data_IF_183767351885
#
_entry.id   IF_183767351885
#
_cell.length_a   1.000
_cell.length_b   1.000
_cell.length_c   1.000
_cell.angle_alpha   90.00
_cell.angle_beta   90.00
_cell.angle_gamma   90.00
#
_symmetry.space_group_name_H-M   'P 1'
#
loop_
_entity.id
_entity.type
_entity.pdbx_description
1 polymer ?
#
# COMPACT_ATOMS: atom_id res chain seq x y z
N UNK A 1 12.73 22.48 0.89
CA UNK A 1 11.92 21.11 1.26
C UNK A 1 10.39 21.60 0.77
N UNK A 2 9.69 20.72 -0.03
CA UNK A 2 8.55 20.92 -0.80
C UNK A 2 7.93 19.47 0.42
N UNK A 3 6.61 19.78 0.51
CA UNK A 3 5.78 18.56 1.30
C UNK A 3 4.47 18.82 0.22
N UNK A 4 4.30 17.39 0.09
CA UNK A 4 2.92 16.64 -0.49
C UNK A 4 2.54 15.73 0.72
N UNK A 5 0.96 15.94 0.50
CA UNK A 5 0.29 15.25 1.53
C UNK A 5 -1.22 14.92 1.17
N UNK A 6 -2.15 13.98 1.69
CA UNK A 6 -3.09 13.57 1.04
C UNK A 6 -3.94 12.74 2.10
N UNK A 7 -5.16 12.97 2.08
CA UNK A 7 -6.05 11.61 3.22
C UNK A 7 -6.29 10.28 1.89
N UNK A 8 -5.92 10.20 0.50
CA UNK A 8 -6.12 8.92 0.54
C UNK A 8 -5.46 7.42 1.05
N UNK A 9 -4.27 7.87 1.82
CA UNK A 9 -3.74 6.65 2.77
C UNK A 9 -4.06 6.96 3.94
N UNK A 10 -3.52 7.41 4.88
CA UNK A 10 -3.99 7.80 6.31
C UNK A 10 -5.41 7.89 7.16
N UNK A 11 -6.45 8.49 6.20
CA UNK A 11 -7.41 8.21 6.21
C UNK A 11 -8.48 7.21 5.33
N UNK A 12 -7.93 6.45 4.67
CA UNK A 12 -8.61 5.57 3.48
C UNK A 12 -9.45 6.37 2.40
N UNK A 13 -9.13 7.59 2.21
CA UNK A 13 -10.14 8.25 1.96
C UNK A 13 -9.71 8.84 -0.14
N UNK A 14 -8.86 7.54 -0.35
CA UNK A 14 -8.36 7.75 -1.69
C UNK A 14 -9.23 8.10 -2.91
N UNK A 15 -10.84 7.81 -2.96
CA UNK A 15 -11.59 7.84 -3.62
C UNK A 15 -11.93 9.73 -3.69
N UNK A 16 -11.87 10.44 -2.87
CA UNK A 16 -12.36 11.53 -2.28
C UNK A 16 -11.43 12.37 -3.60
N UNK A 17 -9.59 11.88 -4.10
CA UNK A 17 -9.25 12.70 -4.69
C UNK A 17 -8.46 14.21 -3.97
N UNK A 18 -8.03 14.05 -2.49
CA UNK A 18 -7.47 15.47 -2.51
C UNK A 18 -6.41 15.14 -1.59
N UNK A 19 -5.47 16.01 -2.33
CA UNK A 19 -4.11 16.22 -1.73
C UNK A 19 -3.72 17.84 -1.70
N UNK A 20 -2.63 17.86 -1.11
CA UNK A 20 -2.32 19.17 -0.71
C UNK A 20 -0.66 18.97 -0.65
N UNK A 21 0.03 20.34 -1.50
CA UNK A 21 1.23 20.75 -1.69
C UNK A 21 1.82 21.80 -1.22
N UNK A 22 2.56 21.98 -0.32
CA UNK A 22 3.23 23.19 0.29
C UNK A 22 4.41 23.15 0.05
N UNK A 23 4.88 24.60 -0.56
CA UNK A 23 5.92 25.20 -1.13
C UNK A 23 6.67 26.46 -0.14
N UNK A 24 7.76 25.96 -0.19
CA UNK A 24 8.57 26.69 1.07
C UNK A 24 8.67 28.55 0.68
N UNK A 25 8.12 29.19 1.95
CA UNK A 25 8.07 30.99 1.28
C UNK A 25 9.25 31.29 0.17
N UNK A 26 10.12 31.01 0.43
CA UNK A 26 11.34 31.42 -0.93
C UNK A 26 10.99 31.27 -1.66
N UNK A 27 10.14 30.12 -2.40
CA UNK A 27 9.82 30.38 -3.47
C UNK A 27 8.36 30.44 -4.02
N UNK A 28 7.95 31.67 -3.07
CA UNK A 28 6.33 31.82 -3.74
C UNK A 28 6.13 32.11 -5.29
N UNK A 29 7.04 32.73 -5.99
CA UNK A 29 7.75 32.85 -6.95
C UNK A 29 6.80 31.63 -8.17
N UNK A 30 7.38 30.62 -7.73
CA UNK A 30 7.49 29.05 -8.22
C UNK A 30 5.71 28.42 -8.08
N UNK A 31 5.00 28.84 -6.51
CA UNK A 31 3.68 28.28 -6.20
C UNK A 31 3.07 29.10 -6.92
N UNK A 32 3.05 30.42 -7.51
CA UNK A 32 2.00 31.14 -8.26
C UNK A 32 2.09 30.76 -9.83
N UNK A 33 3.21 30.14 -10.26
CA UNK A 33 3.31 29.20 -11.41
C UNK A 33 3.05 28.05 -11.48
N UNK A 34 2.77 27.10 -10.64
CA UNK A 34 1.99 26.38 -9.90
C UNK A 34 0.48 26.26 -10.01
N UNK A 35 0.10 27.28 -9.43
CA UNK A 35 -1.25 27.90 -9.80
C UNK A 35 -1.87 28.00 -10.53
N UNK A 36 -1.16 28.47 -11.43
CA UNK A 36 -2.00 29.25 -12.79
C UNK A 36 -1.79 28.04 -13.92
N UNK A 37 -0.85 26.61 -13.65
CA UNK A 37 -1.05 25.68 -14.37
C UNK A 37 -1.94 24.95 -13.83
N UNK A 38 -2.55 24.98 -12.42
CA UNK A 38 -3.29 24.07 -12.16
C UNK A 38 -4.63 24.66 -12.65
N UNK A 39 -4.71 25.96 -12.89
CA UNK A 39 -6.05 26.34 -13.05
C UNK A 39 -6.11 25.88 -14.68
N UNK A 40 -5.44 25.70 -15.35
CA UNK A 40 -5.76 25.49 -16.71
C UNK A 40 -5.76 24.10 -17.30
N UNK A 41 -5.36 23.46 -16.59
CA UNK A 41 -4.84 22.08 -16.45
C UNK A 41 -6.10 21.31 -15.98
N UNK A 42 -6.76 21.70 -14.43
CA UNK A 42 -7.60 20.72 -13.95
C UNK A 42 -9.10 21.21 -12.80
N UNK A 43 -8.72 22.89 -12.94
CA UNK A 43 -9.35 23.87 -12.36
C UNK A 43 -9.40 23.67 -11.00
N UNK A 44 -10.28 23.16 -10.62
CA UNK A 44 -10.17 22.84 -8.66
C UNK A 44 -10.27 21.76 -8.14
N UNK A 45 -10.16 21.20 -6.83
CA UNK A 45 -10.52 20.05 -6.24
C UNK A 45 -11.73 19.97 -5.73
N UNK A 46 -12.88 19.15 -5.89
CA UNK A 46 -14.16 18.71 -5.48
C UNK A 46 -14.33 19.83 -4.51
N UNK A 47 -14.61 20.87 -4.38
CA UNK A 47 -15.26 21.91 -3.17
C UNK A 47 -15.80 20.71 -1.66
N UNK A 48 -16.76 20.28 -1.55
CA UNK A 48 -17.44 19.21 -0.62
C UNK A 48 -16.01 18.54 0.01
N UNK A 49 -15.04 18.31 -0.82
CA UNK A 49 -14.12 17.17 -0.21
C UNK A 49 -12.83 17.94 0.27
N UNK A 50 -12.83 19.58 -0.28
CA UNK A 50 -11.89 20.63 0.35
C UNK A 50 -12.52 20.59 2.24
N UNK A 51 -13.41 20.64 1.94
CA UNK A 51 -14.14 20.85 3.62
C UNK A 51 -14.28 19.58 4.32
N UNK A 52 -14.21 18.28 3.70
CA UNK A 52 -13.93 17.30 4.62
C UNK A 52 -12.58 17.23 4.83
N UNK A 53 -11.77 17.44 3.82
CA UNK A 53 -10.22 17.46 4.41
C UNK A 53 -9.71 18.26 5.75
N UNK A 54 -10.28 19.45 5.87
CA UNK A 54 -10.60 20.35 6.82
C UNK A 54 -10.93 19.85 8.18
N UNK A 55 -11.69 19.00 8.08
CA UNK A 55 -12.82 18.77 9.59
C UNK A 55 -11.62 17.06 9.87
N UNK A 56 -10.69 16.49 8.38
CA UNK A 56 -9.99 15.35 8.88
C UNK A 56 -8.63 16.21 9.72
N UNK A 57 -8.14 16.63 8.80
CA UNK A 57 -6.81 17.44 9.39
C UNK A 57 -6.90 18.06 11.41
N UNK A 58 -8.14 18.93 11.37
CA UNK A 58 -8.38 19.44 12.54
C UNK A 58 -8.87 18.41 13.67
N UNK A 59 -9.06 16.94 13.07
CA UNK A 59 -9.89 16.28 13.89
C UNK A 59 -9.17 15.32 14.87
N UNK A 60 -9.29 14.67 16.25
CA UNK A 60 -8.48 13.67 16.42
C UNK A 60 -8.74 12.18 16.30
N UNK A 61 -8.15 11.95 15.50
CA UNK A 61 -7.90 10.43 15.23
C UNK A 61 -6.81 9.58 15.66
N UNK A 62 -6.34 9.54 16.52
CA UNK A 62 -5.16 9.52 17.37
C UNK A 62 -5.46 7.75 17.78
N UNK A 63 -6.23 7.21 18.21
CA UNK A 63 -6.91 5.98 18.30
C UNK A 63 -7.43 5.18 16.65
N UNK A 64 -8.00 5.76 16.20
CA UNK A 64 -8.29 5.17 14.29
C UNK A 64 -6.57 4.83 14.28
N UNK A 65 -6.37 5.72 13.47
CA UNK A 65 -4.30 5.78 13.21
C UNK A 65 -3.59 4.67 14.39
N UNK A 66 -4.13 4.86 15.54
CA UNK A 66 -3.36 3.16 16.49
C UNK A 66 -3.69 1.90 15.53
N UNK A 67 -5.46 1.76 15.53
CA UNK A 67 -5.39 1.00 15.38
C UNK A 67 -5.02 0.26 13.70
N UNK A 68 -5.52 1.13 12.84
CA UNK A 68 -5.76 0.75 11.27
C UNK A 68 -3.81 0.30 11.54
N UNK A 69 -3.09 1.06 12.09
CA UNK A 69 -1.16 0.84 12.18
C UNK A 69 -1.05 -0.24 12.49
N UNK A 70 -1.71 -1.06 13.76
CA UNK A 70 -1.93 -2.39 14.00
C UNK A 70 -2.31 -3.36 13.34
N UNK A 71 -3.39 -3.07 12.81
CA UNK A 71 -3.85 -3.71 11.47
C UNK A 71 -2.94 -3.87 10.64
N UNK A 72 -2.60 -3.02 9.73
CA UNK A 72 -1.44 -3.32 9.00
C UNK A 72 -0.22 -3.96 9.28
N UNK A 73 0.67 -3.37 10.59
CA UNK A 73 1.65 -4.26 10.90
C UNK A 73 1.47 -5.96 11.09
N UNK A 74 0.37 -6.37 11.60
CA UNK A 74 0.31 -7.59 11.55
C UNK A 74 -0.32 -8.22 10.32
N UNK A 75 -1.49 -7.94 9.69
CA UNK A 75 -1.23 -8.17 8.24
C UNK A 75 -0.40 -8.42 7.41
N UNK A 76 0.82 -7.38 7.42
CA UNK A 76 2.38 -7.32 6.82
C UNK A 76 3.35 -8.67 7.35
N UNK A 77 3.51 -8.35 8.82
CA UNK A 77 4.27 -9.75 9.29
C UNK A 77 3.65 -10.60 9.00
N UNK A 78 2.15 -11.46 8.69
CA UNK A 78 1.63 -11.91 8.50
C UNK A 78 2.11 -12.66 7.10
N UNK A 79 2.41 -11.73 6.03
CA UNK A 79 2.73 -11.94 4.67
C UNK A 79 4.19 -12.32 4.67
N UNK A 80 4.41 -11.51 5.53
CA UNK A 80 6.32 -11.75 5.14
C UNK A 80 6.54 -13.01 5.83
N UNK A 81 6.41 -13.55 6.46
CA UNK A 81 6.32 -14.66 7.64
C UNK A 81 6.11 -16.08 6.75
N UNK A 82 5.04 -16.12 5.53
CA UNK A 82 4.10 -17.07 5.11
C UNK A 82 5.14 -16.98 3.69
N UNK A 83 5.33 -15.69 3.29
CA UNK A 83 5.87 -15.84 1.91
C UNK A 83 7.75 -15.74 1.84
N UNK A 84 8.49 -15.28 2.94
CA UNK A 84 9.92 -15.54 2.93
C UNK A 84 10.24 -16.89 2.69
N UNK A 85 11.49 -16.94 2.06
CA UNK A 85 12.03 -18.23 1.92
C UNK A 85 13.12 -18.12 1.30
N UNK A 86 14.00 -19.23 0.73
CA UNK A 86 15.02 -19.38 -0.24
C UNK A 86 15.14 -18.66 -1.53
N UNK A 87 13.71 -18.76 -1.56
CA UNK A 87 13.31 -18.93 -3.23
C UNK A 87 12.86 -16.90 -3.34
N UNK A 88 12.25 -16.41 -2.27
CA UNK A 88 11.62 -15.36 -2.07
C UNK A 88 12.31 -14.55 -0.96
N UNK A 89 12.75 -13.45 -1.71
CA UNK A 89 13.24 -12.07 -0.86
C UNK A 89 12.76 -11.31 -0.54
N UNK A 90 12.23 -10.82 0.53
CA UNK A 90 11.42 -9.86 1.13
C UNK A 90 12.23 -9.03 2.47
N UNK A 91 11.83 -8.32 2.90
CA UNK A 91 12.45 -6.96 3.77
C UNK A 91 11.01 -7.24 4.95
N UNK A 92 10.83 -7.45 6.25
CA UNK A 92 10.08 -7.24 6.93
C UNK A 92 9.29 -5.83 6.58
N UNK A 93 8.27 -5.22 6.21
CA UNK A 93 7.36 -4.06 6.78
C UNK A 93 7.79 -3.80 7.46
N UNK A 94 8.12 -2.34 7.47
CA UNK A 94 8.34 -0.51 8.51
C UNK A 94 7.18 0.16 8.53
N UNK A 95 6.43 0.04 7.58
CA UNK A 95 5.04 1.01 7.35
C UNK A 95 4.51 0.23 6.16
N UNK A 96 3.37 1.51 5.80
CA UNK A 96 2.61 1.43 4.82
C UNK A 96 1.91 -0.05 4.33
N UNK A 97 1.57 -0.28 3.34
CA UNK A 97 0.50 -1.78 3.11
C UNK A 97 1.81 -2.45 1.79
N UNK A 98 2.59 -2.27 1.33
CA UNK A 98 2.87 -2.69 0.27
C UNK A 98 4.50 -3.62 0.52
N UNK A 99 4.64 -4.48 0.33
CA UNK A 99 5.83 -5.30 0.52
C UNK A 99 6.45 -5.67 -1.07
N UNK A 100 7.77 -5.98 -1.34
CA UNK A 100 8.67 -5.83 -2.28
C UNK A 100 9.18 -7.09 -2.06
N UNK A 101 8.49 -8.12 -2.62
CA UNK A 101 9.34 -9.82 -2.69
C UNK A 101 10.38 -9.66 -3.85
N UNK A 102 11.44 -10.57 -3.72
CA UNK A 102 12.27 -10.71 -5.51
C UNK A 102 12.79 -12.16 -4.94
N UNK A 103 11.89 -12.60 -6.44
CA UNK A 103 11.81 -14.02 -6.74
C UNK A 103 13.22 -14.36 -7.44
N UNK A 104 13.60 -15.38 -6.62
CA UNK A 104 14.50 -15.69 -7.12
C UNK A 104 14.84 -16.97 -8.34
N UNK A 105 14.61 -16.60 -9.81
CA UNK A 105 14.44 -17.63 -10.29
C UNK A 105 15.35 -17.19 -11.76
N UNK A 106 15.51 -17.87 -12.69
CA UNK A 106 16.27 -17.88 -14.15
C UNK A 106 15.64 -18.18 -15.43
N UNK A 107 14.50 -18.70 -14.76
CA UNK A 107 12.82 -18.84 -16.25
C UNK A 107 12.55 -17.47 -16.69
N UNK A 108 12.18 -16.82 -15.99
CA UNK A 108 11.74 -15.36 -15.92
C UNK A 108 12.76 -14.39 -16.43
N UNK A 109 12.61 -13.75 -17.70
CA UNK A 109 13.39 -12.56 -18.00
C UNK A 109 12.81 -11.25 -17.59
N UNK A 110 12.05 -10.77 -17.26
CA UNK A 110 11.92 -9.66 -16.11
C UNK A 110 10.56 -9.96 -15.25
N UNK A 111 10.65 -8.65 -14.36
CA UNK A 111 9.70 -8.54 -13.56
C UNK A 111 8.10 -8.49 -14.01
N UNK A 112 7.74 -8.05 -15.23
CA UNK A 112 6.40 -8.10 -15.66
C UNK A 112 5.97 -9.45 -16.37
N UNK A 113 6.88 -10.15 -16.86
CA UNK A 113 6.60 -11.87 -17.34
C UNK A 113 6.29 -12.30 -15.87
N UNK A 114 6.47 -12.23 -14.90
CA UNK A 114 6.79 -12.92 -13.81
C UNK A 114 5.32 -12.49 -13.05
N UNK A 115 4.86 -11.54 -13.31
CA UNK A 115 3.58 -10.87 -12.90
C UNK A 115 3.01 -10.86 -13.67
N UNK A 116 2.58 -11.64 -14.79
CA UNK A 116 1.94 -11.89 -15.45
C UNK A 116 1.31 -12.94 -15.26
N UNK A 117 2.53 -14.33 -14.89
CA UNK A 117 2.97 -15.83 -14.99
C UNK A 117 1.97 -16.24 -13.96
N UNK A 118 2.14 -15.16 -12.72
CA UNK A 118 1.57 -15.31 -11.35
C UNK A 118 0.68 -15.05 -11.12
N UNK A 119 -0.20 -14.04 -11.89
CA UNK A 119 -1.37 -13.42 -12.15
C UNK A 119 -2.70 -14.80 -12.61
N UNK A 120 -2.01 -15.25 -13.68
CA UNK A 120 -2.44 -16.08 -14.18
C UNK A 120 -2.84 -17.63 -13.40
N UNK A 121 -1.54 -17.96 -12.79
CA UNK A 121 -1.37 -19.74 -12.26
C UNK A 121 -2.19 -19.36 -10.79
N UNK A 122 -1.89 -18.23 -10.25
CA UNK A 122 -2.39 -17.87 -8.39
C UNK A 122 -3.47 -17.71 -8.49
N UNK A 123 -3.72 -15.74 -10.09
CA UNK A 123 -4.80 -15.32 -9.18
C UNK A 123 -4.07 -13.98 -8.05
N UNK A 124 -3.49 -14.20 -8.10
CA UNK A 124 -2.63 -13.06 -7.45
C UNK A 124 -1.90 -12.03 -8.10
N UNK A 125 -2.66 -10.63 -8.12
CA UNK A 125 -2.02 -9.24 -9.36
C UNK A 125 -1.00 -8.90 -7.99
N UNK A 126 0.17 -8.91 -8.95
CA UNK A 126 1.40 -7.98 -8.28
C UNK A 126 1.93 -7.01 -9.35
N UNK A 127 2.40 -5.85 -9.29
CA UNK A 127 3.31 -4.68 -9.68
C UNK A 127 4.66 -5.27 -10.43
N UNK A 128 5.37 -5.22 -11.32
CA UNK A 128 6.46 -5.27 -11.99
C UNK A 128 7.23 -4.30 -11.20
N UNK A 129 8.22 -3.96 -10.32
CA UNK A 129 9.03 -3.00 -9.88
C UNK A 129 9.85 -2.53 -11.26
N UNK A 130 10.35 -2.66 -12.34
CA UNK A 130 10.30 -1.97 -13.64
C UNK A 130 9.28 -0.90 -13.25
N UNK A 131 8.02 -0.69 -13.18
CA UNK A 131 7.52 0.56 -12.97
C UNK A 131 7.79 1.66 -12.21
N UNK A 132 8.57 0.92 -11.28
CA UNK A 132 8.40 2.23 -10.22
C UNK A 132 10.00 2.49 -10.32
N UNK A 133 11.20 1.84 -11.73
CA UNK A 133 12.35 1.95 -11.77
C UNK A 133 13.27 1.58 -11.21
N UNK A 134 13.19 0.54 -11.07
CA UNK A 134 13.85 -0.67 -10.77
C UNK A 134 14.46 -1.02 -12.09
N UNK A 135 15.47 -2.29 -12.16
CA UNK A 135 15.63 -2.91 -13.51
C UNK A 135 15.11 -4.08 -13.49
N UNK A 136 14.39 -4.29 -15.21
CA UNK A 136 13.61 -4.62 -15.12
C UNK A 136 13.96 -6.24 -15.23
N UNK A 137 15.23 -6.97 -15.38
CA UNK A 137 15.90 -7.91 -15.36
C UNK A 137 15.59 -8.58 -13.84
N UNK A 138 15.85 -7.64 -12.72
CA UNK A 138 15.32 -7.89 -11.28
C UNK A 138 13.80 -8.37 -11.19
N UNK A 139 13.63 -9.79 -10.71
CA UNK A 139 12.42 -10.16 -10.36
C UNK A 139 11.67 -10.21 -9.31
N UNK A 140 11.84 -8.84 -9.09
CA UNK A 140 11.34 -7.49 -8.00
C UNK A 140 10.05 -6.75 -8.18
N UNK A 141 8.75 -7.44 -7.48
CA UNK A 141 7.32 -7.15 -7.54
C UNK A 141 7.41 -6.15 -6.41
N UNK A 142 6.08 -5.40 -6.12
CA UNK A 142 5.30 -4.59 -5.68
C UNK A 142 4.04 -5.63 -5.09
N UNK A 143 3.55 -6.84 -4.19
CA UNK A 143 2.18 -6.76 -3.48
C UNK A 143 2.04 -5.82 -2.71
N UNK A 144 0.41 -5.32 -2.47
CA UNK A 144 -0.82 -4.72 -1.85
C UNK A 144 -1.30 -5.95 -0.66
N UNK A 145 -1.29 -5.86 0.22
CA UNK A 145 -1.86 -6.83 0.99
C UNK A 145 -3.00 -6.17 2.19
N UNK A 146 -3.81 -5.17 1.20
CA UNK A 146 -5.12 -4.91 2.06
C UNK A 146 -6.28 -5.33 1.22
N UNK A 147 -6.72 -6.46 0.95
CA UNK A 147 -7.66 -7.04 0.22
C UNK A 147 -8.78 -7.71 1.27
N UNK A 148 -9.21 -6.79 2.36
CA UNK A 148 -9.92 -7.71 3.29
C UNK A 148 -11.19 -6.18 3.66
N UNK A 149 -12.06 -6.26 4.20
CA UNK A 149 -12.90 -5.62 4.59
C UNK A 149 -12.25 -4.59 5.79
N UNK A 150 -11.84 -3.53 5.73
CA UNK A 150 -11.37 -2.84 6.96
C UNK A 150 -12.11 -2.26 7.63
N UNK A 151 -13.42 -1.88 7.63
CA UNK A 151 -14.61 -1.37 8.73
C UNK A 151 -14.98 -2.74 10.01
N UNK A 152 -14.65 -3.89 9.15
CA UNK A 152 -15.45 -5.27 9.91
C UNK A 152 -13.89 -5.59 10.53
N UNK A 153 -12.90 -5.06 9.82
CA UNK A 153 -11.49 -5.75 10.67
C UNK A 153 -10.90 -4.65 11.87
N UNK A 154 -11.53 -3.17 11.76
CA UNK A 154 -11.32 -1.99 12.64
C UNK A 154 -12.09 -2.42 13.70
N UNK A 155 -13.75 -2.90 13.47
CA UNK A 155 -14.54 -2.98 14.76
C UNK A 155 -13.84 -4.12 15.52
N UNK A 156 -13.31 -5.27 14.90
CA UNK A 156 -12.66 -6.27 15.55
C UNK A 156 -11.70 -6.52 16.57
N UNK A 157 -11.14 -5.04 15.98
CA UNK A 157 -9.64 -4.54 16.46
C UNK A 157 -9.58 -3.65 18.15
N UNK A 158 -9.74 -4.94 18.87
CA UNK A 158 -9.75 -4.28 20.38
C UNK A 158 -8.50 -3.94 20.80
N UNK A 159 -7.09 -4.39 20.05
CA UNK A 159 -5.97 -3.88 20.64
C UNK A 159 -5.17 -3.18 20.04
N UNK A 160 -4.88 -1.83 20.30
CA UNK A 160 -3.60 -0.88 19.47
C UNK A 160 -1.98 -1.30 19.81
N UNK A 161 -2.00 -2.21 20.34
CA UNK A 161 -0.47 -2.38 20.97
C UNK A 161 0.12 -3.58 20.64
N UNK A 162 -0.56 -5.01 20.93
CA UNK A 162 -0.06 -6.28 20.61
C UNK A 162 -0.34 -6.27 19.02
N UNK A 163 0.55 -7.11 18.94
CA UNK A 163 0.16 -7.60 17.49
C UNK A 163 -0.82 -8.76 17.30
N UNK A 164 -1.85 -8.66 16.28
CA UNK A 164 -2.80 -9.87 16.06
C UNK A 164 -2.72 -10.86 15.88
N UNK A 165 -3.13 -12.22 16.40
CA UNK A 165 -3.29 -13.43 16.34
C UNK A 165 -3.16 -14.00 14.66
N UNK A 166 -2.14 -15.26 13.98
CA UNK A 166 -2.84 -14.94 13.06
C UNK A 166 -4.15 -15.71 12.80
N UNK A 167 -5.12 -15.91 13.72
CA UNK A 167 -6.30 -16.73 13.80
C UNK A 167 -7.39 -15.63 13.40
N UNK A 168 -7.01 -14.04 13.99
CA UNK A 168 -7.64 -13.08 13.63
C UNK A 168 -7.67 -12.20 12.43
N UNK A 169 -6.26 -12.63 11.70
CA UNK A 169 -5.91 -12.13 10.45
C UNK A 169 -6.78 -13.33 9.32
N UNK A 170 -6.86 -14.95 9.29
CA UNK A 170 -7.75 -15.62 9.06
C UNK A 170 -8.89 -15.43 8.84
N UNK A 171 -9.40 -14.89 9.63
CA UNK A 171 -11.02 -14.40 9.85
C UNK A 171 -11.72 -13.13 9.35
N UNK A 172 -10.28 -11.85 9.34
CA UNK A 172 -10.74 -10.86 8.60
C UNK A 172 -9.80 -10.56 7.47
N UNK A 173 -9.19 -11.13 7.02
CA UNK A 173 -8.62 -11.19 6.03
C UNK A 173 -8.22 -12.29 5.12
N UNK A 174 -9.15 -13.08 4.84
CA UNK A 174 -9.25 -14.06 4.32
C UNK A 174 -8.97 -13.97 3.04
N UNK A 175 -9.14 -13.35 1.97
CA UNK A 175 -8.11 -13.04 0.38
C UNK A 175 -6.57 -12.95 0.74
N UNK A 176 -6.24 -11.87 2.21
CA UNK A 176 -5.06 -12.09 1.66
C UNK A 176 -3.94 -13.41 2.31
N UNK A 177 -5.32 -14.04 3.08
CA UNK A 177 -4.41 -15.49 3.85
C UNK A 177 -4.40 -16.47 2.53
N UNK A 178 -5.48 -16.43 1.89
CA UNK A 178 -5.74 -17.61 0.43
C UNK A 178 -4.52 -16.98 -0.34
N UNK A 179 -4.17 -15.84 -0.98
CA UNK A 179 -3.68 -15.28 -1.63
C UNK A 179 -1.60 -15.20 -1.27
N UNK A 180 -1.30 -15.17 -0.03
CA UNK A 180 -0.28 -15.46 0.02
C UNK A 180 0.27 -17.14 0.32
N UNK A 181 -1.19 -18.07 0.34
CA UNK A 181 -0.57 -19.39 0.43
C UNK A 181 -0.53 -19.76 -0.83
N UNK A 182 -1.42 -19.68 -1.98
CA UNK A 182 -1.52 -19.68 -3.40
C UNK A 182 0.04 -18.94 -3.79
N UNK A 183 0.72 -17.71 -3.46
CA UNK A 183 1.79 -17.65 -4.20
C UNK A 183 3.21 -17.81 -2.98
N UNK A 184 2.95 -18.15 -1.99
CA UNK A 184 4.23 -19.06 -1.77
C UNK A 184 4.15 -20.31 -1.93
N UNK A 185 2.97 -21.17 -2.15
CA UNK A 185 3.25 -22.57 -2.54
C UNK A 185 3.71 -22.56 -4.41
N UNK A 186 2.92 -21.58 -5.33
CA UNK A 186 3.64 -21.37 -6.15
C UNK A 186 5.46 -21.17 -6.24
N UNK A 187 5.35 -20.07 -5.78
CA UNK A 187 7.04 -19.67 -5.19
C UNK A 187 7.64 -21.21 -4.99
N UNK A 188 7.55 -21.81 -4.67
CA UNK A 188 7.92 -23.07 -3.74
C UNK A 188 8.56 -24.14 -5.07
N UNK A 189 7.69 -24.04 -6.00
CA UNK A 189 7.40 -24.96 -7.45
C UNK A 189 9.00 -24.28 -8.86
N UNK A 190 9.06 -22.89 -8.13
CA UNK A 190 10.30 -22.32 -9.06
C UNK A 190 11.35 -23.12 -8.93
#
# INVERSE_FOLDING_TARGET
TFISGGLSKWCGAGGWRVGFFAVPKKLSNFLKVIVTLASESYSTVNTPAQYAAVKAYEGDFTEYKAKTSNILRSVGSYVFNNLKSNKVLINQPQGAFYLMPEFLNKKFKSSAELCETVLEETGVAMLPASDFGFDPKRLLTRLCYIDFDGSNFLEASISTKEQLSDKIIEKYAPNVVEGVQKLSNWAKNL
#
